data_IF_521788922530
#
_entry.id   IF_521788922530
#
_cell.length_a   1.000
_cell.length_b   1.000
_cell.length_c   1.000
_cell.angle_alpha   90.00
_cell.angle_beta   90.00
_cell.angle_gamma   90.00
#
_symmetry.space_group_name_H-M   'P 1'
#
loop_
_entity.id
_entity.type
_entity.pdbx_description
1 polymer ?
#
# COMPACT_ATOMS: atom_id res chain seq x y z
N UNK A 1 -10.81 -5.67 -3.03
CA UNK A 1 -11.06 -5.71 -4.34
C UNK A 1 -9.49 -6.62 -4.82
N UNK A 2 -9.93 -7.66 -5.80
CA UNK A 2 -8.55 -8.50 -6.47
C UNK A 2 -7.70 -7.50 -7.39
N UNK A 3 -8.97 -7.02 -8.53
CA UNK A 3 -8.33 -6.14 -9.22
C UNK A 3 -9.14 -4.44 -9.47
N UNK A 4 -8.36 -3.15 -8.24
CA UNK A 4 -8.69 -2.31 -8.21
C UNK A 4 -8.87 -1.89 -9.68
N UNK A 5 -7.88 -2.09 -10.34
CA UNK A 5 -7.29 -0.98 -11.68
C UNK A 5 -8.23 -1.65 -12.54
N UNK A 6 -8.95 -2.57 -12.44
CA UNK A 6 -10.07 -2.88 -13.34
C UNK A 6 -11.48 -2.11 -13.20
N UNK A 7 -11.48 -2.19 -11.42
CA UNK A 7 -12.70 -1.70 -11.03
C UNK A 7 -12.42 -0.18 -11.57
N UNK A 8 -11.30 0.85 -10.88
CA UNK A 8 -11.19 2.04 -11.30
C UNK A 8 -11.41 2.48 -13.08
N UNK A 9 -11.32 1.26 -14.02
CA UNK A 9 -11.61 1.57 -15.80
C UNK A 9 -12.83 1.56 -15.68
N UNK A 10 -13.53 0.68 -15.04
CA UNK A 10 -14.90 0.68 -15.22
C UNK A 10 -16.07 1.90 -14.33
N UNK A 11 -15.85 1.97 -13.30
CA UNK A 11 -16.78 2.68 -12.46
C UNK A 11 -15.98 4.44 -12.49
N UNK A 12 -14.52 4.55 -13.03
CA UNK A 12 -14.16 5.89 -13.20
C UNK A 12 -13.36 6.51 -11.79
N UNK A 13 -13.20 7.56 -11.75
CA UNK A 13 -12.16 7.69 -10.83
C UNK A 13 -12.80 8.18 -9.22
N UNK A 14 -14.26 8.23 -9.29
CA UNK A 14 -14.48 8.28 -8.11
C UNK A 14 -14.93 7.22 -7.57
N UNK A 15 -14.29 6.58 -7.08
CA UNK A 15 -15.06 4.35 -6.23
C UNK A 15 -15.09 5.04 -5.07
N UNK A 16 -15.28 5.87 -4.22
CA UNK A 16 -16.08 6.31 -3.03
C UNK A 16 -17.24 6.35 -2.68
N UNK A 17 -17.97 7.01 -4.01
CA UNK A 17 -19.38 7.18 -4.25
C UNK A 17 -19.80 6.17 -4.96
N UNK A 18 -19.43 5.21 -5.93
CA UNK A 18 -19.90 4.86 -7.26
C UNK A 18 -19.74 3.43 -6.33
N UNK A 19 -18.25 2.86 -5.59
CA UNK A 19 -18.16 1.55 -5.80
C UNK A 19 -18.47 1.43 -4.03
N UNK A 20 -17.78 2.07 -3.13
CA UNK A 20 -17.81 1.75 -1.64
C UNK A 20 -19.10 1.95 -1.18
N UNK A 21 -20.19 2.89 -1.88
CA UNK A 21 -21.17 3.04 -1.27
C UNK A 21 -22.10 1.74 -0.92
N UNK A 22 -21.78 1.79 -2.44
CA UNK A 22 -23.33 0.62 -2.92
C UNK A 22 -22.46 -0.66 -1.96
N UNK A 23 -21.44 -1.17 -2.38
CA UNK A 23 -20.68 -2.56 -1.24
C UNK A 23 -21.16 -2.30 -0.05
N UNK A 24 -20.93 -1.26 0.61
CA UNK A 24 -21.45 -0.97 2.14
C UNK A 24 -22.77 -1.60 2.24
N UNK A 25 -23.39 -1.20 1.30
CA UNK A 25 -24.84 -1.31 1.60
C UNK A 25 -25.26 -2.41 1.45
N UNK A 26 -25.00 -3.30 0.10
CA UNK A 26 -24.88 -4.67 -0.22
C UNK A 26 -24.51 -5.68 1.07
N UNK A 27 -23.52 -4.66 1.66
CA UNK A 27 -22.77 -6.04 2.80
C UNK A 27 -24.08 -5.80 4.15
N UNK A 28 -24.37 -4.35 4.43
CA UNK A 28 -25.08 -4.93 5.44
C UNK A 28 -26.71 -5.37 5.27
N UNK A 29 -26.89 -5.24 4.29
CA UNK A 29 -28.46 -6.19 3.71
C UNK A 29 -28.24 -7.57 4.52
N UNK A 30 -27.31 -8.22 4.42
CA UNK A 30 -26.83 -9.19 5.00
C UNK A 30 -27.54 -9.97 6.17
N UNK A 31 -28.33 -10.42 6.53
CA UNK A 31 -29.25 -10.92 7.30
C UNK A 31 -28.37 -11.64 8.78
N UNK A 32 -27.04 -11.77 8.43
CA UNK A 32 -26.45 -12.30 9.80
C UNK A 32 -24.97 -11.29 9.91
N UNK A 33 -25.33 -10.42 9.19
CA UNK A 33 -24.52 -9.05 9.05
C UNK A 33 -25.11 -8.01 10.11
N UNK A 34 -26.35 -7.80 9.84
CA UNK A 34 -27.47 -7.02 10.33
C UNK A 34 -27.31 -6.66 12.10
N UNK A 35 -27.03 -6.00 12.34
CA UNK A 35 -26.91 -5.41 13.83
C UNK A 35 -26.11 -5.99 14.63
N UNK A 36 -25.07 -6.84 13.94
CA UNK A 36 -23.91 -7.44 14.84
C UNK A 36 -22.74 -7.30 14.62
N UNK A 37 -22.49 -6.61 13.43
CA UNK A 37 -21.30 -6.08 12.36
C UNK A 37 -21.03 -5.25 12.20
N UNK A 38 -20.26 -4.31 12.49
CA UNK A 38 -20.21 -2.68 11.70
C UNK A 38 -18.86 -3.18 10.33
N UNK A 39 -19.11 -2.43 9.55
CA UNK A 39 -18.36 -2.19 8.16
C UNK A 39 -18.06 -0.60 7.85
N UNK A 40 -16.79 -0.93 7.51
CA UNK A 40 -16.46 0.12 7.07
C UNK A 40 -15.43 0.28 6.15
N UNK A 41 -15.12 1.36 5.18
CA UNK A 41 -14.09 1.17 4.38
C UNK A 41 -12.61 2.10 5.00
N UNK A 42 -11.79 1.28 4.94
CA UNK A 42 -10.40 1.41 5.28
C UNK A 42 -9.33 2.19 4.03
N UNK A 43 -9.73 1.78 3.03
CA UNK A 43 -9.36 2.55 1.83
C UNK A 43 -9.88 1.60 0.35
N UNK A 44 -8.98 2.57 -0.47
CA UNK A 44 -10.29 2.24 -2.07
C UNK A 44 -10.06 1.00 -2.30
N UNK A 45 -11.26 0.28 -2.09
CA UNK A 45 -11.38 -1.41 -2.53
C UNK A 45 -10.95 -1.79 -1.23
N UNK A 46 -10.58 -1.41 0.02
CA UNK A 46 -10.40 -2.29 1.20
C UNK A 46 -11.58 -1.86 2.10
N UNK A 47 -12.35 -2.82 2.96
CA UNK A 47 -13.62 -2.74 3.73
C UNK A 47 -13.00 -3.66 4.84
N UNK A 48 -13.01 -3.31 6.12
CA UNK A 48 -12.94 -3.75 7.59
C UNK A 48 -14.78 -4.36 8.37
N UNK A 49 -14.71 -4.89 8.56
CA UNK A 49 -16.04 -6.12 9.06
C UNK A 49 -15.49 -6.32 10.64
N UNK A 50 -16.15 -5.54 11.71
CA UNK A 50 -16.19 -6.13 13.37
C UNK A 50 -16.78 -6.41 13.51
N UNK A 51 -16.88 -7.62 13.90
CA UNK A 51 -18.34 -8.42 14.68
C UNK A 51 -18.16 -8.61 16.14
N UNK A 52 -19.00 -8.16 16.32
CA UNK A 52 -18.96 -8.72 18.09
C UNK A 52 -19.44 -10.38 18.06
N UNK A 53 -18.60 -10.93 18.89
CA UNK A 53 -18.72 -12.85 18.94
C UNK A 53 -19.87 -13.22 20.43
N UNK A 54 -20.50 -13.52 20.55
CA UNK A 54 -20.98 -14.24 21.94
C UNK A 54 -20.77 -15.46 21.67
N UNK A 55 -21.28 -16.23 20.88
CA UNK A 55 -20.50 -17.97 21.13
C UNK A 55 -19.29 -18.44 20.35
N UNK A 56 -17.98 -18.34 21.53
CA UNK A 56 -17.06 -18.43 21.16
C UNK A 56 -16.46 -19.72 19.92
N UNK A 57 -17.56 -21.06 20.34
CA UNK A 57 -17.19 -22.20 19.25
C UNK A 57 -17.33 -22.45 18.68
N UNK A 58 -18.69 -21.20 18.09
CA UNK A 58 -18.69 -21.30 16.37
C UNK A 58 -18.35 -20.00 15.35
N UNK A 59 -17.63 -19.33 16.17
CA UNK A 59 -17.90 -18.10 15.33
C UNK A 59 -16.73 -18.28 14.03
N UNK A 60 -15.38 -18.92 14.40
CA UNK A 60 -15.09 -19.27 13.04
C UNK A 60 -16.02 -20.17 11.70
N UNK A 61 -16.51 -20.71 11.91
CA UNK A 61 -17.55 -21.12 11.11
C UNK A 61 -18.81 -20.00 10.31
N UNK A 62 -18.92 -19.64 11.52
CA UNK A 62 -20.30 -18.42 10.97
C UNK A 62 -19.91 -17.33 10.53
N UNK A 63 -18.32 -16.89 10.66
CA UNK A 63 -17.49 -15.86 9.91
C UNK A 63 -17.29 -16.07 8.50
N UNK A 64 -16.68 -17.60 8.46
CA UNK A 64 -16.14 -17.56 6.72
C UNK A 64 -17.46 -17.76 6.22
N UNK A 65 -18.54 -18.24 7.14
CA UNK A 65 -19.93 -18.20 5.75
C UNK A 65 -20.83 -16.96 5.25
N UNK A 66 -19.96 -15.82 6.48
CA UNK A 66 -20.59 -14.51 6.26
C UNK A 66 -19.48 -14.00 4.94
N UNK A 67 -18.07 -13.93 5.14
CA UNK A 67 -17.28 -13.61 4.09
C UNK A 67 -17.46 -14.28 3.35
N UNK A 68 -17.99 -15.64 2.31
CA UNK A 68 -18.16 -16.40 1.28
C UNK A 68 -20.11 -15.65 0.82
N UNK A 69 -20.51 -15.36 1.91
CA UNK A 69 -21.87 -14.71 1.69
C UNK A 69 -21.43 -12.90 1.06
N UNK A 70 -20.95 -12.76 1.63
CA UNK A 70 -20.48 -11.26 1.03
C UNK A 70 -19.50 -11.25 -0.31
N UNK A 71 -18.37 -12.00 -0.83
CA UNK A 71 -17.92 -12.37 -1.61
C UNK A 71 -19.00 -12.73 -2.83
N UNK A 72 -19.79 -13.88 -2.53
CA UNK A 72 -20.91 -13.96 -3.48
C UNK A 72 -21.67 -13.06 -3.82
N UNK A 73 -22.10 -12.01 -3.12
CA UNK A 73 -23.30 -10.98 -3.19
C UNK A 73 -22.74 -9.64 -4.19
N UNK A 74 -20.62 -9.72 -3.81
CA UNK A 74 -20.78 -8.98 -5.12
C UNK A 74 -19.48 -9.12 -5.83
N UNK A 75 -19.30 -10.56 -6.31
CA UNK A 75 -19.63 -11.24 -7.47
C UNK A 75 -20.91 -11.29 -8.39
N UNK A 76 -22.45 -11.18 -7.97
CA UNK A 76 -23.08 -11.82 -8.59
C UNK A 76 -23.69 -10.35 -8.78
N UNK A 77 -23.69 -9.54 -7.79
CA UNK A 77 -24.45 -7.84 -8.18
C UNK A 77 -23.27 -6.88 -8.50
N UNK A 78 -22.43 -7.10 -8.32
CA UNK A 78 -20.77 -6.12 -9.04
C UNK A 78 -20.32 -6.64 -9.80
N UNK A 79 -20.09 -8.14 -9.99
CA UNK A 79 -19.23 -8.40 -10.81
C UNK A 79 -17.60 -8.62 -10.62
N UNK A 80 -16.96 -8.56 -8.67
CA UNK A 80 -16.00 -8.16 -8.57
C UNK A 80 -15.85 -9.62 -7.76
N UNK A 81 -14.58 -9.72 -7.76
CA UNK A 81 -13.70 -10.38 -7.23
C UNK A 81 -13.27 -10.15 -5.73
N UNK A 82 -13.15 -10.37 -4.42
CA UNK A 82 -13.17 -10.01 -3.02
C UNK A 82 -11.96 -10.94 -2.51
N UNK A 83 -11.26 -10.81 -2.49
CA UNK A 83 -9.65 -11.36 -1.04
C UNK A 83 -10.00 -10.92 0.03
N UNK A 84 -10.44 -11.92 1.04
CA UNK A 84 -10.76 -11.73 2.47
C UNK A 84 -9.95 -12.14 3.58
N UNK A 85 -9.38 -11.57 4.94
CA UNK A 85 -8.97 -11.85 5.75
C UNK A 85 -9.33 -11.72 7.25
N UNK A 86 -9.09 -13.11 8.03
CA UNK A 86 -10.21 -13.32 9.28
C UNK A 86 -9.34 -13.45 10.42
N UNK A 87 -9.19 -12.57 11.22
CA UNK A 87 -8.26 -12.47 12.41
C UNK A 87 -8.72 -13.62 13.35
N UNK A 88 -8.06 -14.12 14.60
CA UNK A 88 -8.89 -14.75 15.81
C UNK A 88 -9.29 -13.59 16.67
N UNK A 89 -10.21 -14.21 17.57
CA UNK A 89 -10.77 -13.47 18.52
C UNK A 89 -10.12 -12.58 18.91
N UNK A 90 -10.52 -11.60 19.45
CA UNK A 90 -9.08 -10.36 20.00
C UNK A 90 -10.37 -9.91 21.06
N UNK A 91 -10.03 -9.11 22.02
CA UNK A 91 -10.43 -8.35 23.20
C UNK A 91 -10.61 -6.68 22.30
N UNK A 92 -11.02 -5.80 23.07
CA UNK A 92 -11.03 -4.68 22.56
C UNK A 92 -9.86 -4.08 22.72
N UNK A 93 -8.64 -3.93 23.61
CA UNK A 93 -7.30 -3.79 23.05
C UNK A 93 -6.48 -4.41 22.10
N UNK A 94 -6.48 -5.97 22.17
CA UNK A 94 -6.48 -6.20 20.63
C UNK A 94 -6.30 -6.07 19.36
N UNK A 95 -7.71 -5.12 19.40
CA UNK A 95 -7.92 -4.62 17.48
C UNK A 95 -7.56 -4.40 16.57
N UNK A 96 -6.52 -3.26 17.24
CA UNK A 96 -5.44 -2.76 16.48
C UNK A 96 -4.39 -3.99 15.91
N UNK A 97 -4.11 -4.52 16.82
CA UNK A 97 -2.99 -6.15 16.03
C UNK A 97 -3.41 -6.60 14.82
N UNK A 98 -4.74 -7.06 15.47
CA UNK A 98 -5.37 -8.02 14.39
C UNK A 98 -5.80 -7.45 13.29
N UNK A 99 -5.67 -5.75 13.37
CA UNK A 99 -6.25 -5.40 11.51
C UNK A 99 -5.14 -5.03 11.27
N UNK A 100 -3.87 -4.99 11.98
CA UNK A 100 -2.66 -5.04 11.16
C UNK A 100 -2.34 -6.50 10.67
N UNK A 101 -2.78 -7.40 11.57
CA UNK A 101 -2.65 -8.67 10.57
C UNK A 101 -3.26 -9.15 9.61
N UNK A 102 -4.48 -8.66 9.87
CA UNK A 102 -5.60 -8.31 8.27
C UNK A 102 -4.95 -7.87 7.71
N UNK A 103 -4.30 -6.92 7.76
CA UNK A 103 -3.35 -6.21 6.36
C UNK A 103 -2.40 -6.50 5.57
N UNK A 104 -1.57 -7.56 6.59
CA UNK A 104 -0.68 -8.55 6.07
C UNK A 104 -1.18 -9.66 5.82
N UNK A 105 -2.25 -10.34 5.76
CA UNK A 105 -2.84 -11.61 4.94
C UNK A 105 -3.41 -11.09 4.13
N UNK A 106 -4.04 -9.93 3.76
CA UNK A 106 -4.52 -9.33 2.59
C UNK A 106 -3.69 -9.26 1.27
N UNK A 107 -2.70 -8.95 2.12
CA UNK A 107 -1.26 -8.96 1.02
C UNK A 107 -0.82 -10.20 0.39
N UNK A 108 -0.60 -10.89 1.56
CA UNK A 108 -0.31 -12.33 1.18
C UNK A 108 -1.26 -13.50 0.44
N UNK A 109 -2.64 -12.98 0.43
CA UNK A 109 -4.10 -13.48 -0.79
C UNK A 109 -3.39 -13.07 -1.89
N UNK A 110 -2.58 -11.93 -1.84
CA UNK A 110 -2.62 -11.42 -3.56
C UNK A 110 -1.67 -12.39 -4.57
N UNK A 111 -0.70 -13.74 -3.42
CA UNK A 111 -0.33 -14.55 -4.24
C UNK A 111 -1.17 -15.96 -4.93
N UNK A 112 -2.25 -15.68 -3.86
CA UNK A 112 -3.21 -16.57 -4.04
C UNK A 112 -4.05 -16.68 -5.38
N UNK A 113 -5.45 -17.28 -5.38
CA UNK A 113 -6.46 -17.17 -6.70
C UNK A 113 -7.04 -15.83 -6.44
N UNK A 114 -7.87 -15.35 -7.03
CA UNK A 114 -8.96 -14.19 -6.97
C UNK A 114 -10.29 -14.96 -6.22
N UNK A 115 -10.60 -13.93 -4.75
CA UNK A 115 -11.21 -14.32 -4.00
C UNK A 115 -10.58 -15.73 -2.97
N UNK A 116 -9.60 -15.31 -2.73
CA UNK A 116 -9.07 -16.18 -1.41
C UNK A 116 -9.41 -15.60 -0.05
N UNK A 117 -9.64 -16.82 0.90
CA UNK A 117 -9.88 -16.20 2.14
C UNK A 117 -8.88 -16.48 3.11
N UNK A 118 -8.13 -15.90 3.74
CA UNK A 118 -6.57 -16.18 4.58
C UNK A 118 -6.96 -16.52 5.75
N UNK A 119 -6.70 -16.76 6.70
CA UNK A 119 -7.24 -16.94 8.04
C UNK A 119 -5.68 -16.92 8.99
N UNK A 120 -6.22 -16.57 10.47
CA UNK A 120 -4.48 -15.94 10.50
C UNK A 120 -4.20 -17.39 11.31
N UNK A 121 -5.40 -18.50 11.66
CA UNK A 121 -5.02 -19.71 12.01
C UNK A 121 -4.21 -20.47 11.04
N UNK A 122 -3.12 -20.61 10.32
CA UNK A 122 -2.27 -21.18 9.07
C UNK A 122 -2.01 -20.31 8.27
N UNK A 123 -1.27 -19.14 8.96
CA UNK A 123 -0.81 -18.47 8.00
C UNK A 123 -0.29 -16.96 9.11
N UNK A 124 -0.15 -17.11 10.46
CA UNK A 124 0.07 -16.22 10.98
C UNK A 124 1.55 -15.97 11.63
N UNK A 125 2.48 -16.82 11.09
CA UNK A 125 3.61 -16.87 10.94
C UNK A 125 4.14 -16.15 9.75
N UNK A 126 3.51 -16.86 8.74
CA UNK A 126 4.30 -15.83 7.20
C UNK A 126 3.94 -14.33 7.34
N UNK A 127 2.16 -13.87 8.49
CA UNK A 127 1.81 -12.64 8.29
C UNK A 127 2.87 -11.85 9.03
N UNK A 128 2.94 -12.22 10.52
CA UNK A 128 4.06 -11.87 11.30
C UNK A 128 5.39 -11.08 10.48
N UNK A 129 6.06 -12.45 9.95
CA UNK A 129 7.20 -12.38 8.79
C UNK A 129 6.88 -11.19 7.73
N UNK A 130 5.69 -11.10 7.12
CA UNK A 130 5.33 -9.85 6.10
C UNK A 130 5.64 -8.56 7.30
N UNK A 131 5.22 -8.26 8.15
CA UNK A 131 4.84 -7.06 9.24
C UNK A 131 6.16 -6.84 9.11
N UNK A 132 7.38 -7.65 9.72
CA UNK A 132 8.60 -7.72 10.22
C UNK A 132 9.94 -7.59 8.86
N UNK A 133 9.96 -8.50 8.22
CA UNK A 133 10.85 -8.50 7.03
C UNK A 133 10.43 -7.74 5.71
N UNK A 134 9.11 -7.87 5.55
CA UNK A 134 8.64 -6.34 4.62
C UNK A 134 9.28 -5.27 4.43
N UNK A 135 9.32 -4.58 5.45
CA UNK A 135 10.57 -3.34 5.06
C UNK A 135 11.44 -3.53 4.23
N UNK A 136 12.46 -4.59 4.98
CA UNK A 136 14.00 -4.88 4.20
C UNK A 136 13.43 -5.42 2.62
N UNK A 137 12.33 -5.85 1.95
CA UNK A 137 12.26 -6.05 1.41
C UNK A 137 11.94 -5.01 0.16
N UNK A 138 11.73 -3.54 0.69
CA UNK A 138 11.40 -2.63 -0.10
C UNK A 138 12.24 -1.77 -0.91
N UNK A 139 13.51 -2.07 -0.28
CA UNK A 139 14.91 -1.44 -1.33
C UNK A 139 14.93 -2.23 -2.88
N UNK A 140 14.90 -3.41 -2.54
CA UNK A 140 14.76 -4.16 -3.75
C UNK A 140 13.57 -4.17 -4.79
N UNK A 141 12.22 -4.22 -4.34
CA UNK A 141 10.88 -3.52 -4.74
C UNK A 141 11.30 -1.76 -5.13
N UNK A 142 11.56 -0.91 -4.82
CA UNK A 142 11.69 0.27 -5.03
C UNK A 142 12.60 0.27 -6.31
N UNK A 143 13.67 -0.76 -5.68
CA UNK A 143 14.95 -0.21 -7.41
C UNK A 143 14.64 -1.08 -8.34
N UNK A 144 14.06 -2.17 -8.19
CA UNK A 144 13.29 -2.87 -9.10
C UNK A 144 12.60 -2.01 -10.20
N UNK A 145 11.55 -1.31 -9.72
CA UNK A 145 10.95 -0.36 -10.39
C UNK A 145 11.24 0.69 -10.97
N UNK A 146 12.03 1.34 -9.95
CA UNK A 146 12.75 3.00 -10.35
C UNK A 146 13.94 3.06 -10.25
N UNK A 147 14.98 1.75 -9.80
CA UNK A 147 16.40 2.22 -9.89
C UNK A 147 17.06 2.24 -11.20
N UNK A 148 18.53 2.45 -10.48
CA UNK A 148 19.43 2.54 -11.83
C UNK A 148 19.90 0.93 -11.81
N UNK A 149 20.54 0.52 -12.93
CA UNK A 149 20.88 -0.64 -12.83
C UNK A 149 21.53 -1.57 -12.02
N UNK A 150 22.51 -0.66 -11.53
CA UNK A 150 23.69 -0.30 -10.21
C UNK A 150 22.82 -0.67 -8.97
N UNK A 151 21.91 0.25 -8.55
CA UNK A 151 21.05 -0.26 -7.89
C UNK A 151 20.59 -1.36 -7.83
N UNK A 152 19.62 -1.60 -8.89
CA UNK A 152 18.82 -2.66 -8.21
C UNK A 152 20.13 -4.27 -8.24
N UNK A 153 20.76 -3.99 -9.20
CA UNK A 153 21.90 -5.11 -8.88
C UNK A 153 22.52 -5.63 -7.36
N UNK A 154 22.32 -4.02 -6.95
CA UNK A 154 23.27 -4.24 -5.31
C UNK A 154 22.14 -4.75 -4.39
N UNK A 155 20.98 -4.11 -4.51
CA UNK A 155 20.04 -4.84 -4.06
C UNK A 155 19.24 -6.11 -3.81
N UNK A 156 19.71 -6.74 -5.08
CA UNK A 156 19.17 -8.05 -5.33
C UNK A 156 20.31 -9.23 -4.67
N UNK A 157 21.98 -8.23 -5.01
CA UNK A 157 22.43 -9.43 -4.36
C UNK A 157 22.90 -9.47 -3.14
N UNK A 158 22.43 -8.48 -2.29
CA UNK A 158 22.17 -8.27 -0.96
C UNK A 158 21.11 -9.14 -0.38
N UNK A 159 19.75 -9.36 -1.18
CA UNK A 159 18.79 -10.24 -0.89
C UNK A 159 18.61 -11.19 -1.04
N UNK A 160 20.02 -11.74 -2.41
CA UNK A 160 19.71 -13.11 -1.71
C UNK A 160 21.13 -13.64 -1.59
N UNK A 161 22.14 -13.19 -0.99
CA UNK A 161 22.91 -13.11 0.09
C UNK A 161 22.33 -13.45 1.28
N UNK A 162 21.20 -12.87 1.99
CA UNK A 162 20.43 -12.99 3.20
C UNK A 162 19.76 -14.45 2.90
N UNK A 163 19.08 -14.18 1.61
CA UNK A 163 18.17 -15.68 1.37
C UNK A 163 18.54 -17.12 1.59
N UNK A 164 20.48 -17.08 0.88
CA UNK A 164 20.71 -18.24 0.71
C UNK A 164 21.19 -18.50 2.12
N UNK A 165 21.13 -18.13 3.23
CA UNK A 165 21.62 -18.31 4.30
C UNK A 165 20.38 -18.79 5.30
N UNK A 166 19.06 -18.91 4.87
CA UNK A 166 18.12 -19.35 5.01
C UNK A 166 17.79 -20.60 4.78
N UNK A 167 16.86 -21.77 5.19
CA UNK A 167 16.82 -23.23 5.24
C UNK A 167 15.26 -23.37 4.87
N UNK A 168 14.89 -24.46 4.85
CA UNK A 168 13.40 -25.22 4.99
C UNK A 168 12.33 -24.06 4.82
N UNK A 169 11.17 -23.94 6.01
CA UNK A 169 10.43 -23.26 5.35
C UNK A 169 10.53 -21.74 5.85
N UNK A 170 11.70 -21.24 6.60
CA UNK A 170 12.14 -19.89 6.60
C UNK A 170 12.48 -18.94 5.51
N UNK A 171 13.33 -20.29 4.55
CA UNK A 171 13.79 -19.68 3.04
C UNK A 171 12.63 -19.58 2.23
N UNK A 172 11.56 -20.55 2.44
CA UNK A 172 9.68 -20.05 1.80
C UNK A 172 9.65 -18.96 2.20
N UNK A 173 8.83 -18.39 3.10
CA UNK A 173 8.06 -17.43 3.95
C UNK A 173 9.02 -16.53 3.21
N UNK A 174 10.33 -16.10 3.33
CA UNK A 174 10.80 -15.13 2.77
C UNK A 174 10.93 -14.85 1.40
N UNK A 175 11.08 -15.54 0.39
CA UNK A 175 10.25 -15.85 -0.74
C UNK A 175 8.73 -15.14 -1.07
N UNK A 176 7.78 -15.69 -0.09
CA UNK A 176 6.40 -15.15 0.03
C UNK A 176 6.41 -13.66 0.66
N UNK A 177 7.03 -13.39 1.05
CA UNK A 177 7.27 -12.24 1.63
C UNK A 177 7.38 -11.28 0.83
N UNK A 178 8.88 -11.31 0.19
CA UNK A 178 9.44 -10.52 -0.93
C UNK A 178 8.29 -10.55 -2.16
N UNK A 179 7.21 -11.04 -2.69
CA UNK A 179 6.49 -11.60 -4.11
C UNK A 179 5.38 -10.72 -3.13
N UNK A 180 5.06 -10.85 -2.17
CA UNK A 180 3.82 -10.43 -1.65
C UNK A 180 4.06 -8.81 -1.67
N UNK A 181 4.71 -8.03 -1.07
CA UNK A 181 5.63 -6.87 -0.91
C UNK A 181 5.78 -6.30 -2.84
N UNK A 182 5.73 -7.60 -3.45
CA UNK A 182 6.12 -6.81 -5.03
C UNK A 182 4.44 -6.23 -5.64
N UNK A 183 3.52 -7.51 -5.28
CA UNK A 183 2.23 -7.52 -5.32
C UNK A 183 1.62 -6.45 -5.32
N UNK A 184 1.92 -5.88 -3.48
CA UNK A 184 1.38 -4.76 -2.98
C UNK A 184 1.35 -3.62 -3.97
N UNK A 185 3.35 -3.40 -4.05
CA UNK A 185 3.73 -2.23 -4.72
C UNK A 185 3.27 -1.88 -5.99
N UNK A 186 2.96 -2.65 -6.93
CA UNK A 186 2.47 -2.83 -8.30
C UNK A 186 0.38 -2.30 -8.10
N UNK A 187 -0.19 -2.86 -7.17
CA UNK A 187 -1.25 -2.59 -6.67
C UNK A 187 -1.39 -0.92 -6.53
N UNK A 188 -0.50 -0.48 -5.60
CA UNK A 188 -0.20 0.57 -5.19
C UNK A 188 0.17 1.98 -6.39
N UNK A 189 0.96 1.57 -7.28
CA UNK A 189 1.26 2.27 -8.52
C UNK A 189 -0.11 1.82 -9.82
N UNK A 190 -0.82 0.90 -9.38
CA UNK A 190 -2.11 1.19 -10.69
C UNK A 190 -1.57 0.02 -11.69
N UNK A 191 -0.74 -0.58 -11.45
CA UNK A 191 -0.24 -1.31 -12.34
C UNK A 191 -1.07 -2.95 -12.93
N UNK A 192 -1.47 -3.30 -13.48
CA UNK A 192 -2.00 -4.13 -13.80
C UNK A 192 -1.28 -5.70 -12.92
N UNK A 193 -1.78 -6.17 -12.26
CA UNK A 193 -1.10 -7.82 -11.50
C UNK A 193 -0.55 -8.49 -12.66
N UNK A 194 0.89 -8.26 -12.68
CA UNK A 194 1.34 -9.35 -13.93
C UNK A 194 1.54 -10.53 -13.15
N UNK A 195 0.34 -11.51 -13.25
CA UNK A 195 0.23 -13.10 -12.79
C UNK A 195 0.58 -13.30 -11.40
N UNK A 196 0.23 -12.43 -10.35
CA UNK A 196 0.75 -12.49 -8.74
C UNK A 196 -0.02 -13.86 -8.43
N UNK A 197 -1.16 -14.44 -8.72
CA UNK A 197 -2.38 -15.32 -8.72
C UNK A 197 -1.46 -16.90 -8.76
N UNK A 198 -0.99 -17.25 -7.81
CA UNK A 198 -0.80 -18.55 -7.97
C UNK A 198 0.48 -18.95 -7.90
N UNK A 199 1.32 -17.77 -6.97
CA UNK A 199 2.67 -17.87 -6.54
C UNK A 199 3.19 -18.58 -5.94
N UNK A 200 1.88 -18.23 -4.67
CA UNK A 200 2.18 -19.24 -3.46
C UNK A 200 1.81 -20.58 -3.81
N UNK A 201 1.36 -21.52 -4.57
CA UNK A 201 1.42 -22.83 -5.02
C UNK A 201 2.70 -22.93 -5.94
N UNK A 202 2.61 -22.09 -6.50
CA UNK A 202 4.27 -22.26 -7.61
C UNK A 202 5.28 -22.27 -6.69
N UNK A 203 5.72 -21.45 -5.51
CA UNK A 203 6.89 -21.88 -4.70
C UNK A 203 6.82 -22.86 -3.41
N UNK A 204 5.44 -23.33 -2.94
CA UNK A 204 4.92 -24.86 -2.37
C UNK A 204 5.37 -25.75 -3.09
N UNK A 205 5.56 -25.70 -4.54
CA UNK A 205 5.50 -27.03 -5.52
C UNK A 205 7.18 -27.37 -5.99
N UNK A 206 8.04 -26.26 -5.16
CA UNK A 206 9.20 -26.02 -5.71
C UNK A 206 10.22 -26.68 -4.63
N UNK A 207 10.85 -27.65 -4.97
CA UNK A 207 11.25 -28.99 -3.90
C UNK A 207 12.47 -28.68 -3.03
N UNK A 208 13.34 -27.47 -3.60
CA UNK A 208 14.85 -26.99 -2.84
C UNK A 208 15.13 -25.50 -3.14
N UNK A 209 15.85 -25.08 -1.90
CA UNK A 209 15.77 -23.84 -1.95
C UNK A 209 16.80 -23.26 -2.86
N UNK A 210 17.35 -24.13 -3.83
CA UNK A 210 17.74 -23.45 -5.01
C UNK A 210 17.05 -23.46 -6.26
N UNK A 211 15.93 -23.94 -6.22
CA UNK A 211 14.66 -23.72 -7.40
C UNK A 211 14.23 -22.63 -6.70
N UNK A 212 13.62 -22.38 -5.70
CA UNK A 212 13.48 -21.36 -5.18
C UNK A 212 14.01 -20.09 -5.53
N UNK A 213 15.15 -19.98 -5.44
CA UNK A 213 16.18 -19.14 -5.97
C UNK A 213 15.94 -18.71 -6.96
N UNK A 214 16.50 -19.84 -8.16
CA UNK A 214 16.45 -19.55 -9.08
C UNK A 214 15.16 -18.89 -9.78
N UNK A 215 13.94 -19.83 -9.67
CA UNK A 215 12.69 -19.09 -10.09
C UNK A 215 12.38 -17.84 -9.38
N UNK A 216 12.51 -17.26 -8.31
CA UNK A 216 12.35 -16.09 -8.13
C UNK A 216 13.58 -14.99 -9.10
N UNK A 217 15.00 -14.79 -8.89
CA UNK A 217 15.68 -14.44 -10.07
C UNK A 217 14.53 -14.63 -11.24
N UNK A 218 14.11 -15.57 -12.07
CA UNK A 218 13.23 -15.56 -13.49
C UNK A 218 12.11 -14.61 -12.88
N UNK A 219 11.61 -14.46 -11.76
CA UNK A 219 10.14 -13.73 -11.92
C UNK A 219 10.97 -12.43 -11.68
N UNK A 220 11.76 -11.85 -10.52
CA UNK A 220 12.21 -10.84 -10.95
C UNK A 220 12.85 -10.05 -11.99
N UNK A 221 13.39 -10.71 -12.95
CA UNK A 221 13.90 -10.53 -14.19
C UNK A 221 12.76 -10.53 -15.04
N UNK A 222 11.69 -10.90 -15.14
CA UNK A 222 10.84 -10.94 -15.87
C UNK A 222 9.69 -9.45 -15.66
N UNK A 223 9.53 -9.61 -14.12
CA UNK A 223 9.02 -8.54 -13.83
C UNK A 223 9.84 -6.89 -14.02
N UNK A 224 11.37 -7.13 -14.27
CA UNK A 224 11.94 -6.21 -14.39
C UNK A 224 11.77 -5.78 -15.87
N UNK A 225 11.76 -6.83 -16.89
CA UNK A 225 11.56 -6.77 -18.24
C UNK A 225 10.00 -6.11 -18.42
N UNK A 226 9.31 -6.50 -18.13
CA UNK A 226 7.92 -6.00 -18.06
C UNK A 226 7.53 -4.95 -17.42
N UNK A 227 7.95 -4.61 -16.25
CA UNK A 227 8.27 -3.06 -15.68
C UNK A 227 9.21 -2.21 -16.70
N UNK A 228 9.97 -2.40 -17.38
CA UNK A 228 10.86 -2.22 -18.13
C UNK A 228 11.05 -0.40 -18.70
N UNK A 229 11.85 -0.17 -18.60
CA UNK A 229 12.40 1.50 -18.92
C UNK A 229 11.21 2.38 -19.43
N UNK A 230 10.12 1.61 -20.61
CA UNK A 230 9.62 2.00 -21.08
C UNK A 230 8.29 2.31 -19.90
N UNK A 231 7.83 1.51 -19.21
CA UNK A 231 6.69 1.86 -18.61
C UNK A 231 6.48 2.68 -17.47
N UNK A 232 7.77 3.01 -16.47
CA UNK A 232 7.82 3.54 -15.75
C UNK A 232 7.63 4.97 -16.45
N UNK A 233 8.62 5.07 -17.55
CA UNK A 233 9.18 6.24 -18.30
C UNK A 233 7.90 6.36 -19.33
N UNK A 234 6.67 5.51 -19.54
CA UNK A 234 5.55 5.49 -20.02
C UNK A 234 4.34 6.38 -19.10
N UNK A 235 4.99 6.45 -17.50
CA UNK A 235 3.58 6.71 -17.07
C UNK A 235 3.95 8.11 -16.52
N UNK A 236 3.51 9.23 -17.32
CA UNK A 236 3.58 10.59 -17.04
C UNK A 236 3.36 11.03 -15.31
N UNK A 237 2.18 10.50 -15.11
CA UNK A 237 2.04 11.00 -13.54
C UNK A 237 2.96 10.30 -12.45
N UNK A 238 3.69 9.24 -12.42
CA UNK A 238 4.29 8.72 -11.98
C UNK A 238 5.88 9.46 -12.17
N UNK A 239 5.95 9.59 -13.06
CA UNK A 239 7.24 10.41 -13.59
C UNK A 239 7.04 11.93 -12.70
N UNK A 240 5.65 12.49 -13.04
CA UNK A 240 5.69 13.69 -12.16
C UNK A 240 5.77 13.72 -10.49
N UNK A 241 5.16 12.63 -9.54
CA UNK A 241 5.24 12.39 -8.24
C UNK A 241 7.19 12.51 -8.13
N UNK A 242 8.13 11.53 -8.75
CA UNK A 242 9.04 11.46 -8.67
C UNK A 242 9.72 12.43 -8.51
N UNK A 243 9.58 13.08 -9.32
CA UNK A 243 10.33 14.68 -9.67
C UNK A 243 9.96 15.49 -8.67
N UNK A 244 8.33 15.54 -8.35
CA UNK A 244 7.66 16.38 -7.00
C UNK A 244 8.63 15.91 -5.53
N UNK A 245 8.94 14.59 -5.73
CA UNK A 245 9.99 13.69 -4.48
C UNK A 245 11.15 14.86 -4.22
N UNK A 246 11.82 14.80 -5.99
CA UNK A 246 13.27 15.13 -5.78
C UNK A 246 13.50 16.28 -5.50
N UNK A 247 12.44 17.44 -5.77
CA UNK A 247 12.54 18.67 -6.10
C UNK A 247 11.82 19.20 -5.31
N UNK A 248 10.99 18.84 -4.35
CA UNK A 248 10.23 19.37 -3.46
C UNK A 248 10.80 20.80 -2.32
N UNK A 249 11.69 21.03 -2.21
CA UNK A 249 12.47 21.52 -1.34
C UNK A 249 12.93 23.07 -2.14
N UNK A 250 13.01 22.79 -3.50
CA UNK A 250 12.45 24.12 -4.71
C UNK A 250 11.83 25.02 -4.06
N UNK A 251 11.63 26.46 -3.98
CA UNK A 251 10.78 27.37 -3.52
C UNK A 251 10.06 27.69 -4.60
N UNK A 252 10.72 27.41 -5.94
CA UNK A 252 10.34 27.89 -8.04
C UNK A 252 9.32 26.62 -8.09
N UNK A 253 9.34 25.91 -7.51
CA UNK A 253 8.30 24.32 -8.05
C UNK A 253 7.12 24.70 -8.41
N UNK A 254 6.73 24.75 -9.66
CA UNK A 254 5.15 24.93 -9.67
C UNK A 254 4.71 23.87 -10.60
N UNK A 255 3.07 24.05 -10.86
CA UNK A 255 2.49 22.91 -11.80
C UNK A 255 2.52 23.04 -13.33
N UNK A 256 3.29 24.21 -13.53
CA UNK A 256 3.57 24.21 -14.86
C UNK A 256 4.98 23.21 -15.16
N UNK A 257 6.22 23.35 -14.10
CA UNK A 257 7.34 22.74 -14.82
C UNK A 257 6.88 21.18 -14.34
N UNK A 258 6.27 21.18 -13.66
CA UNK A 258 6.03 19.62 -13.10
C UNK A 258 5.07 18.80 -14.86
N UNK A 259 4.89 19.53 -14.85
CA UNK A 259 3.54 19.40 -16.05
C UNK A 259 4.28 19.11 -17.55
N UNK A 260 5.41 20.58 -17.81
CA UNK A 260 6.63 20.09 -18.74
C UNK A 260 7.43 19.07 -19.34
N UNK A 261 7.71 18.53 -17.53
CA UNK A 261 8.69 17.88 -17.08
C UNK A 261 7.84 16.13 -17.78
N UNK A 262 6.48 16.11 -18.02
CA UNK A 262 5.94 15.10 -18.21
C UNK A 262 5.32 15.21 -19.60
N UNK A 263 5.14 16.15 -20.40
CA UNK A 263 5.23 16.44 -21.53
C UNK A 263 3.16 16.57 -22.03
N UNK A 264 2.91 17.51 -20.83
CA UNK A 264 1.72 17.97 -20.25
C UNK A 264 1.25 19.24 -20.53
N UNK A 265 -0.05 19.65 -20.80
CA UNK A 265 -0.25 21.04 -20.43
C UNK A 265 -0.93 20.84 -19.05
N UNK A 266 -1.16 21.98 -18.41
CA UNK A 266 -1.14 22.25 -16.64
C UNK A 266 -2.75 21.79 -16.50
N UNK A 267 -3.65 22.29 -17.56
CA UNK A 267 -4.89 21.98 -16.93
C UNK A 267 -5.11 20.33 -17.36
N UNK A 268 -4.55 19.63 -18.27
CA UNK A 268 -4.52 18.24 -18.19
C UNK A 268 -3.99 17.81 -17.19
N UNK A 269 -2.42 18.16 -16.95
CA UNK A 269 -1.84 17.65 -15.89
C UNK A 269 -2.70 17.20 -14.54
N UNK A 270 -3.00 18.98 -14.15
CA UNK A 270 -3.93 19.10 -13.16
C UNK A 270 -5.29 17.88 -12.98
N UNK A 271 -5.99 17.60 -13.95
CA UNK A 271 -6.92 16.35 -13.84
C UNK A 271 -6.75 14.95 -13.63
N UNK A 272 -5.41 15.42 -14.33
CA UNK A 272 -4.77 13.77 -14.17
C UNK A 272 -3.92 12.73 -12.98
N UNK A 273 -3.49 14.32 -12.47
CA UNK A 273 -3.04 14.32 -11.52
C UNK A 273 -3.80 13.63 -10.33
N UNK A 274 -4.90 14.97 -10.00
CA UNK A 274 -6.16 14.65 -9.09
C UNK A 274 -6.79 12.95 -9.27
N UNK A 275 -7.20 12.96 -10.44
CA UNK A 275 -7.70 11.55 -10.90
C UNK A 275 -7.03 10.48 -10.17
N UNK A 276 -5.52 10.41 -10.73
CA UNK A 276 -4.79 9.20 -10.17
C UNK A 276 -4.32 9.16 -8.52
N UNK A 277 -3.90 10.21 -7.80
CA UNK A 277 -2.93 10.63 -6.50
C UNK A 277 -4.12 10.80 -5.40
N UNK A 278 -5.26 11.07 -5.70
CA UNK A 278 -6.67 11.05 -4.97
C UNK A 278 -6.37 12.72 -4.38
N UNK A 279 -5.65 13.45 -4.99
CA UNK A 279 -4.81 15.02 -3.91
C UNK A 279 -5.36 15.49 -5.29
N UNK A 280 -4.53 16.78 -4.86
CA UNK A 280 -4.45 18.13 -6.31
C UNK A 280 -3.01 18.13 -5.87
N UNK A 281 -1.85 18.76 -7.16
CA UNK A 281 -0.76 18.92 -6.59
C UNK A 281 -0.01 19.75 -5.86
N UNK A 282 -0.84 20.78 -5.39
CA UNK A 282 -0.66 21.83 -3.91
C UNK A 282 -0.92 20.83 -2.89
N UNK A 283 -1.75 20.29 -2.81
CA UNK A 283 -2.15 19.39 -1.70
C UNK A 283 -0.97 18.21 -1.82
N UNK A 284 -0.15 17.31 -2.42
CA UNK A 284 0.64 16.54 -2.62
C UNK A 284 1.86 17.22 -2.23
N UNK A 285 2.16 18.07 -2.87
CA UNK A 285 3.10 19.03 -2.44
C UNK A 285 3.65 19.77 -1.21
N UNK A 286 2.17 19.97 -0.17
CA UNK A 286 2.15 20.55 0.77
C UNK A 286 2.75 19.34 2.16
N UNK A 287 2.31 18.02 1.37
CA UNK A 287 2.49 16.68 2.09
C UNK A 287 3.55 16.68 2.23
N UNK A 288 4.66 16.52 1.23
CA UNK A 288 5.82 16.35 1.28
C UNK A 288 6.89 17.15 2.07
N UNK A 289 6.49 18.69 1.99
CA UNK A 289 7.02 19.88 2.38
C UNK A 289 6.66 19.53 4.02
N UNK A 290 5.61 19.30 4.42
CA UNK A 290 4.97 19.27 5.65
C UNK A 290 5.85 18.11 6.59
N UNK A 291 6.26 16.79 5.45
CA UNK A 291 6.82 15.54 6.56
C UNK A 291 8.15 15.47 6.43
N UNK A 292 8.77 16.73 5.64
CA UNK A 292 10.29 16.86 5.98
C UNK A 292 10.45 18.10 6.87
N UNK A 293 9.46 18.77 6.87
CA UNK A 293 9.54 19.86 7.88
C UNK A 293 9.40 19.25 9.05
N UNK A 294 8.78 18.29 9.48
CA UNK A 294 8.16 17.51 10.28
C UNK A 294 9.77 16.70 11.22
N UNK A 295 10.54 15.92 10.38
CA UNK A 295 11.29 14.98 10.46
C UNK A 295 12.90 15.96 11.46
N UNK A 296 13.09 17.26 10.27
CA UNK A 296 13.42 18.38 10.80
C UNK A 296 13.43 19.15 12.23
N UNK A 297 11.73 19.41 12.20
CA UNK A 297 11.33 19.70 14.00
C UNK A 297 12.03 18.98 15.13
N UNK A 298 12.04 17.30 14.71
CA UNK A 298 11.99 16.52 15.81
C UNK A 298 13.87 15.88 15.56
N UNK A 299 14.55 16.18 14.66
CA UNK A 299 15.98 15.69 14.81
C UNK A 299 17.08 16.52 14.43
N UNK A 300 16.39 18.23 14.64
CA UNK A 300 17.15 18.94 14.45
C UNK A 300 17.00 20.13 15.49
N UNK A 301 18.02 20.80 15.55
CA UNK A 301 17.86 22.57 16.82
C UNK A 301 17.58 23.78 15.62
N UNK A 302 17.02 23.42 14.53
CA UNK A 302 17.55 24.45 13.38
C UNK A 302 16.04 25.36 13.98
N UNK A 303 15.88 26.93 13.47
CA UNK A 303 14.78 27.88 14.13
C UNK A 303 14.25 27.26 12.74
N UNK A 304 12.83 27.91 13.44
CA UNK A 304 11.74 28.13 12.65
C UNK A 304 11.65 28.46 11.10
N UNK A 305 12.18 29.80 11.15
CA UNK A 305 12.55 30.05 9.70
C UNK A 305 13.36 29.03 8.78
N UNK A 306 14.62 28.48 9.23
CA UNK A 306 15.29 27.61 8.81
C UNK A 306 14.94 26.69 8.84
N UNK A 307 14.02 26.23 8.93
CA UNK A 307 13.41 24.81 8.81
C UNK A 307 12.19 25.33 7.69
N UNK A 308 11.68 26.52 7.59
CA UNK A 308 10.55 26.64 6.79
C UNK A 308 11.17 26.80 5.50
N UNK A 309 12.61 27.56 4.96
CA UNK A 309 13.43 27.87 4.02
C UNK A 309 13.43 26.18 3.78
N UNK A 310 14.08 25.64 4.33
CA UNK A 310 14.64 24.08 3.67
C UNK A 310 13.87 23.27 3.44
N UNK A 311 12.16 23.51 3.84
CA UNK A 311 11.35 22.46 3.65
C UNK A 311 10.52 23.53 1.59
N UNK A 312 11.08 24.68 1.43
CA UNK A 312 10.75 24.73 0.07
C UNK A 312 9.49 25.93 0.55
N UNK A 313 9.64 26.47 1.61
CA UNK A 313 8.46 27.72 1.41
C UNK A 313 9.24 28.99 1.45
N UNK A 314 8.36 29.94 0.09
CA UNK A 314 8.84 31.05 0.58
C UNK A 314 8.59 32.35 1.22
N UNK A 315 7.69 31.74 2.89
CA UNK A 315 7.99 32.69 3.78
C UNK A 315 7.51 32.07 4.79
N UNK A 316 8.25 32.08 5.89
CA UNK A 316 7.65 31.91 7.18
C UNK A 316 6.28 31.69 7.63
N UNK A 317 5.25 32.66 7.44
CA UNK A 317 4.09 32.72 7.54
C UNK A 317 3.16 31.89 6.83
N UNK A 318 3.17 31.49 5.60
CA UNK A 318 3.14 30.43 4.66
C UNK A 318 3.10 29.35 5.16
N UNK A 319 4.40 29.18 6.09
CA UNK A 319 4.92 27.82 6.40
C UNK A 319 3.82 27.72 7.61
N UNK A 320 3.94 28.25 8.80
CA UNK A 320 3.36 28.24 10.01
C UNK A 320 1.79 28.10 9.62
N UNK A 321 1.40 28.72 8.92
CA UNK A 321 -0.61 28.76 8.46
C UNK A 321 -0.58 27.42 7.89
N UNK A 322 0.54 26.65 6.88
CA UNK A 322 0.12 25.32 6.32
C UNK A 322 0.42 24.71 7.00
N UNK A 323 1.09 24.35 7.77
CA UNK A 323 1.40 23.76 9.26
C UNK A 323 -0.09 23.46 10.00
N UNK A 324 -0.21 24.66 10.62
CA UNK A 324 -1.22 24.23 11.76
C UNK A 324 -2.51 23.91 10.78
N UNK A 325 -2.88 24.39 9.69
CA UNK A 325 -3.92 24.03 9.26
C UNK A 325 -3.73 22.33 9.03
N UNK A 326 -2.50 21.58 8.55
CA UNK A 326 -3.03 20.83 8.68
C UNK A 326 -2.65 19.46 9.54
N UNK A 327 -1.56 20.30 10.73
CA UNK A 327 -1.61 19.62 12.03
C UNK A 327 -2.41 19.90 13.07
N UNK A 328 -2.60 21.06 13.24
CA UNK A 328 -3.16 21.35 13.87
C UNK A 328 -3.37 22.39 15.24
N UNK A 329 -1.06 21.95 15.50
CA UNK A 329 -0.74 22.66 16.25
C UNK A 329 0.51 23.25 15.47
N UNK A 330 0.81 24.60 15.78
CA UNK A 330 1.91 25.16 15.62
C UNK A 330 2.88 24.58 15.43
N UNK A 331 4.01 24.71 14.50
CA UNK A 331 5.55 24.31 14.41
C UNK A 331 6.40 24.63 15.65
N UNK A 332 5.76 25.57 16.72
CA UNK A 332 6.65 25.61 17.89
C UNK A 332 6.32 24.60 18.54
N UNK A 333 4.93 24.23 18.57
CA UNK A 333 4.14 23.65 20.05
C UNK A 333 4.53 22.04 19.58
N UNK A 334 4.58 21.96 18.20
CA UNK A 334 5.03 20.28 17.40
C UNK A 334 6.55 20.31 18.21
N UNK A 335 7.58 20.86 17.69
CA UNK A 335 9.01 20.58 18.24
C UNK A 335 8.91 20.62 20.07
N UNK A 336 8.07 21.34 20.80
CA UNK A 336 8.67 21.26 22.20
C UNK A 336 7.50 19.97 22.70
N UNK A 337 6.52 19.27 22.02
CA UNK A 337 5.80 18.14 22.53
C UNK A 337 6.86 16.77 22.35
N UNK A 338 7.64 17.34 20.96
CA UNK A 338 8.38 16.19 20.68
C UNK A 338 9.67 15.96 21.64
N UNK A 339 10.27 16.94 22.66
CA UNK A 339 11.11 17.07 23.81
C UNK A 339 10.71 16.40 25.02
N UNK A 340 9.62 16.14 25.02
CA UNK A 340 8.78 15.83 26.34
C UNK A 340 8.09 14.20 26.35
N UNK A 341 8.84 13.40 25.44
CA UNK A 341 8.58 12.30 25.15
C UNK A 341 9.81 11.62 24.93
#
# INVERSE_FOLDING_TARGET
MDDLSACTARFGGDLREKLDKPMLELARQIPRVAGRASIRAAGPGQYELFWQVRDKTRYYNTMLSVVRQIQSVWRDYMNLSVSAAMSDMVDREGLRDAAELCGALLCLAALDEPGAVCTQHGSEALARDYLRLGPACDGLVEALHTGSEEEYERQQAEFFRQLDQLQGEEHTRRVLVLLARLAYKQRECGLPGTGSAGRRQAVQALASEGERSLWLRNVLRQEREGSGKKRWQADPIARARRFMEDNFTDHSLTLKMVADQVGFNEKYFSAQFTKRCGCTFVAYLNQLRLRYAQQLLSGTDLKIYEISDRAGYNSIEHFTHTFKKNLGISPKDYRMKGENT
#
